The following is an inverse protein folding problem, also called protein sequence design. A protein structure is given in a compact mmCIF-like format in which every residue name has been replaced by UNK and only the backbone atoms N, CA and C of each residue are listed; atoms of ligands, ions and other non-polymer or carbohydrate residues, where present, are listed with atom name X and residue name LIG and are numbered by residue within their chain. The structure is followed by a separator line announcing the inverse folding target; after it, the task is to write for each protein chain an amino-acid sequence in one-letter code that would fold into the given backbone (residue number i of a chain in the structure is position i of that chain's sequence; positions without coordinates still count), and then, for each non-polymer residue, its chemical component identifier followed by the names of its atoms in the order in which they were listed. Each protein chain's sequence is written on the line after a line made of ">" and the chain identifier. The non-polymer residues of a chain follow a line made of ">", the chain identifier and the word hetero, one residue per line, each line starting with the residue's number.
data_IF_564839697984
#
_entry.id   IF_564839697984
#
_cell.length_a   1.000
_cell.length_b   1.000
_cell.length_c   1.000
_cell.angle_alpha   90.00
_cell.angle_beta   90.00
_cell.angle_gamma   90.00
#
_symmetry.space_group_name_H-M   'P 1'
#
loop_
_entity.id
_entity.type
_entity.pdbx_description
1 polymer ?
#
# COMPACT_ATOMS: atom_id res chain seq x y z
N UNK A 1 10.53 -1.01 26.57
CA UNK A 1 10.29 0.95 26.55
C UNK A 1 9.30 1.36 26.28
N UNK A 2 8.28 1.57 27.13
CA UNK A 2 6.52 2.20 27.28
C UNK A 2 7.07 3.94 26.72
N UNK A 3 6.70 3.85 25.30
CA UNK A 3 6.98 5.03 24.30
C UNK A 3 6.12 5.96 24.76
N UNK A 4 4.19 5.16 25.66
CA UNK A 4 3.16 6.60 25.84
C UNK A 4 3.68 7.53 27.20
N UNK A 5 5.08 7.32 27.94
CA UNK A 5 5.26 7.39 29.37
C UNK A 5 5.66 8.92 29.37
N UNK A 6 6.26 9.39 28.60
CA UNK A 6 7.07 10.33 28.62
C UNK A 6 6.47 11.47 27.80
N UNK A 7 5.10 11.82 26.93
CA UNK A 7 4.74 12.47 26.34
C UNK A 7 5.56 12.99 24.98
N UNK A 8 6.23 11.72 24.33
CA UNK A 8 6.61 11.54 22.87
C UNK A 8 5.36 11.01 22.21
N UNK A 9 4.27 10.87 21.97
CA UNK A 9 3.56 10.05 21.26
C UNK A 9 2.69 11.20 20.99
N UNK A 10 2.16 12.41 21.87
CA UNK A 10 1.60 13.68 21.35
C UNK A 10 3.06 14.79 20.97
N UNK A 11 3.95 14.63 21.31
CA UNK A 11 5.09 15.20 20.85
C UNK A 11 5.20 15.18 19.37
N UNK A 12 5.58 13.45 18.74
CA UNK A 12 5.09 12.96 17.60
C UNK A 12 4.16 13.98 16.64
N UNK A 13 2.77 13.29 17.50
CA UNK A 13 1.58 13.91 16.41
C UNK A 13 1.90 15.25 16.61
N UNK A 14 1.39 16.02 17.54
CA UNK A 14 1.57 17.61 16.92
C UNK A 14 3.02 18.69 16.19
N UNK A 15 3.83 17.71 16.50
CA UNK A 15 5.23 17.89 14.83
C UNK A 15 5.04 17.60 13.75
N UNK A 16 4.41 16.37 13.97
CA UNK A 16 3.63 16.44 12.33
C UNK A 16 2.42 16.64 11.97
N UNK A 17 1.61 17.56 12.72
CA UNK A 17 0.90 18.04 11.96
C UNK A 17 1.30 19.47 11.72
N UNK A 18 2.39 19.88 12.71
CA UNK A 18 2.75 21.22 12.04
C UNK A 18 3.33 20.97 10.88
N UNK A 19 4.03 19.93 10.66
CA UNK A 19 4.55 19.37 9.01
C UNK A 19 3.65 19.73 8.22
N UNK A 20 2.87 18.82 8.03
CA UNK A 20 1.64 19.34 7.33
C UNK A 20 1.00 20.54 6.76
N UNK A 21 0.90 21.88 8.00
CA UNK A 21 0.54 22.81 8.15
C UNK A 21 1.59 23.57 7.49
N UNK A 22 2.73 23.83 7.40
CA UNK A 22 3.49 24.57 7.65
C UNK A 22 4.75 23.60 6.24
N UNK A 23 4.37 22.92 5.91
CA UNK A 23 5.81 22.23 5.09
C UNK A 23 5.20 21.69 4.25
N UNK A 24 4.09 21.14 4.41
CA UNK A 24 3.04 20.78 3.55
C UNK A 24 3.77 19.22 2.94
N UNK A 25 2.81 18.83 1.50
CA UNK A 25 3.04 17.70 1.08
C UNK A 25 3.13 17.88 -0.78
N UNK A 26 4.55 17.45 -1.15
CA UNK A 26 3.90 17.80 -2.65
C UNK A 26 2.99 17.43 -3.64
N UNK A 27 2.50 17.72 -4.19
CA UNK A 27 1.03 17.55 -4.87
C UNK A 27 1.21 17.23 -6.38
N UNK A 28 1.70 16.62 -7.53
CA UNK A 28 1.39 16.96 -8.79
C UNK A 28 0.06 16.80 -9.27
N UNK A 29 -0.89 16.04 -8.91
CA UNK A 29 -2.45 16.11 -9.69
C UNK A 29 -3.13 17.38 -8.83
N UNK A 30 -3.32 17.66 -10.24
CA UNK A 30 -4.80 18.85 -9.79
C UNK A 30 -5.52 18.58 -9.46
N UNK A 31 -6.17 16.89 -9.67
CA UNK A 31 -7.51 16.61 -9.22
C UNK A 31 -6.99 15.85 -7.61
N UNK A 32 -6.19 15.78 -7.18
CA UNK A 32 -5.70 15.23 -5.99
C UNK A 32 -5.97 16.72 -4.98
N UNK A 33 -5.48 17.88 -5.47
CA UNK A 33 -5.19 19.22 -5.27
C UNK A 33 -7.09 20.01 -4.78
N UNK A 34 -7.54 19.67 -5.81
CA UNK A 34 -9.04 20.55 -5.98
C UNK A 34 -10.02 19.32 -5.02
N UNK A 35 -9.73 17.81 -4.85
CA UNK A 35 -10.27 17.17 -3.76
C UNK A 35 -10.07 17.87 -2.30
N UNK A 36 -8.64 18.30 -2.05
CA UNK A 36 -8.01 18.64 -0.70
C UNK A 36 -8.70 19.88 -0.47
N UNK A 37 -8.73 21.12 -1.51
CA UNK A 37 -9.16 22.75 -1.64
C UNK A 37 -10.84 22.26 -1.59
N UNK A 38 -11.26 21.56 -2.00
CA UNK A 38 -12.64 21.48 -1.25
C UNK A 38 -13.05 21.68 -0.24
N UNK A 39 -12.51 21.08 0.48
CA UNK A 39 -12.50 20.85 1.86
C UNK A 39 -12.56 21.61 2.69
N UNK A 40 -11.77 22.96 2.29
CA UNK A 40 -12.07 24.12 2.80
C UNK A 40 -10.82 23.96 4.24
N UNK A 41 -10.31 22.98 4.51
CA UNK A 41 -9.48 22.89 5.70
C UNK A 41 -7.80 22.50 4.92
N UNK A 42 -7.50 22.45 3.44
CA UNK A 42 -6.36 22.02 2.53
C UNK A 42 -6.45 23.66 1.49
N UNK A 43 -4.94 24.22 1.38
CA UNK A 43 -4.39 25.05 0.24
C UNK A 43 -3.55 23.86 -0.74
N UNK A 44 -3.36 24.66 -1.75
CA UNK A 44 -2.10 23.83 -2.65
C UNK A 44 -1.42 25.40 -2.93
N UNK A 45 0.10 25.65 -2.49
CA UNK A 45 0.78 26.49 -2.87
C UNK A 45 1.41 26.30 -4.27
N UNK A 46 1.07 26.96 -5.15
CA UNK A 46 1.98 27.13 -6.66
C UNK A 46 3.48 27.08 -6.50
N UNK A 47 3.46 28.09 -5.03
CA UNK A 47 5.38 28.47 -5.29
C UNK A 47 5.89 27.75 -4.97
N UNK A 48 5.78 26.59 -3.76
CA UNK A 48 5.94 25.12 -3.45
C UNK A 48 5.59 24.24 -4.39
N UNK A 49 4.63 24.05 -4.60
CA UNK A 49 3.66 23.08 -5.57
C UNK A 49 3.75 21.66 -4.25
N UNK A 50 3.26 22.45 -2.87
CA UNK A 50 2.82 21.59 -1.98
C UNK A 50 1.76 21.82 -1.36
N UNK A 51 0.50 21.02 -0.94
CA UNK A 51 -0.62 21.16 -0.54
C UNK A 51 -0.03 21.01 1.21
N UNK A 52 -1.17 22.39 1.32
CA UNK A 52 -0.79 22.75 3.07
C UNK A 52 -2.07 22.12 3.76
N UNK A 53 -2.29 21.14 4.99
CA UNK A 53 -3.53 20.45 5.63
C UNK A 53 -3.47 21.00 6.59
N UNK A 54 -4.67 21.69 7.61
CA UNK A 54 -4.85 22.02 8.29
C UNK A 54 -5.39 21.15 9.41
N UNK A 55 -4.63 21.02 10.73
CA UNK A 55 -5.20 19.97 11.47
C UNK A 55 -6.56 19.81 12.03
N UNK A 56 -7.39 20.16 11.70
CA UNK A 56 -8.74 19.85 11.82
C UNK A 56 -9.14 18.81 10.65
N UNK A 57 -9.04 18.75 9.39
CA UNK A 57 -9.22 17.86 8.37
C UNK A 57 -8.41 16.60 8.84
N UNK A 58 -7.21 16.58 9.27
CA UNK A 58 -6.32 15.20 10.15
C UNK A 58 -7.56 14.54 11.25
N UNK A 59 -8.01 15.41 12.00
CA UNK A 59 -8.82 14.99 13.04
C UNK A 59 -10.18 14.38 12.86
N UNK A 60 -10.75 15.02 11.57
CA UNK A 60 -11.76 14.31 11.07
C UNK A 60 -11.76 13.16 10.43
N UNK A 61 -10.54 13.25 9.15
CA UNK A 61 -10.48 11.86 8.89
C UNK A 61 -10.04 10.73 9.50
N UNK A 62 -8.93 10.82 10.71
CA UNK A 62 -9.02 9.73 11.19
C UNK A 62 -9.78 9.48 12.43
N UNK A 63 -11.26 11.02 12.51
CA UNK A 63 -12.18 10.05 13.42
C UNK A 63 -12.82 9.49 11.94
N UNK A 64 -12.69 8.94 11.08
CA UNK A 64 -13.77 8.45 10.16
C UNK A 64 -13.06 7.26 9.89
N UNK A 65 -11.95 7.37 9.48
CA UNK A 65 -11.02 6.14 9.12
C UNK A 65 -11.22 4.99 9.82
N UNK A 66 -11.24 3.46 8.96
CA UNK A 66 -12.03 2.62 9.87
C UNK A 66 -11.02 1.66 10.80
N UNK A 67 -12.00 1.10 11.55
CA UNK A 67 -10.68 1.00 13.29
C UNK A 67 -10.44 -0.72 12.64
N UNK A 68 -9.31 -1.25 13.20
CA UNK A 68 -8.48 -2.30 13.39
C UNK A 68 -9.44 -3.68 13.50
N UNK A 69 -10.92 -3.61 14.45
CA UNK A 69 -12.32 -4.68 14.16
C UNK A 69 -12.83 -4.33 12.88
N UNK A 70 -12.68 -3.71 11.87
CA UNK A 70 -13.62 -3.32 10.28
C UNK A 70 -11.97 -3.85 9.08
N UNK A 71 -11.14 -3.91 9.44
CA UNK A 71 -9.95 -4.45 8.60
C UNK A 71 -9.90 -5.99 8.86
N UNK A 72 -10.01 -6.69 6.93
CA UNK A 72 -10.39 -7.94 7.52
C UNK A 72 -9.27 -8.60 7.08
N UNK A 73 -7.75 -8.01 6.89
CA UNK A 73 -6.52 -8.89 7.15
C UNK A 73 -6.09 -9.54 8.69
N UNK A 74 -6.19 -10.06 9.46
CA UNK A 74 -5.91 -10.52 10.75
C UNK A 74 -4.84 -9.58 11.20
N UNK A 75 -5.09 -9.59 12.42
CA UNK A 75 -4.39 -8.95 13.92
C UNK A 75 -2.77 -10.19 13.87
N UNK A 76 -1.98 -9.59 14.04
CA UNK A 76 -0.32 -10.43 13.87
C UNK A 76 -0.17 -10.86 12.59
N UNK A 77 -0.49 -10.38 11.61
CA UNK A 77 -0.36 -10.79 10.49
C UNK A 77 1.02 -10.45 9.22
N UNK A 78 1.56 -11.96 9.17
CA UNK A 78 2.50 -11.58 8.38
C UNK A 78 2.00 -12.04 6.61
N UNK A 79 3.13 -11.41 5.85
CA UNK A 79 2.96 -11.10 4.76
C UNK A 79 4.42 -10.82 3.81
N UNK A 80 4.43 -11.81 2.45
CA UNK A 80 5.41 -11.35 1.65
C UNK A 80 5.16 -10.17 1.11
N UNK A 81 5.78 -9.36 0.84
CA UNK A 81 5.99 -8.33 0.67
C UNK A 81 6.95 -7.39 -0.25
N UNK A 82 7.22 -6.57 -0.36
CA UNK A 82 8.16 -5.98 -1.50
C UNK A 82 8.04 -5.88 -2.72
N UNK A 83 8.85 -5.66 -3.39
CA UNK A 83 9.07 -5.71 -4.97
C UNK A 83 10.49 -5.53 -5.68
N UNK A 84 11.24 -6.96 -5.26
CA UNK A 84 12.24 -7.34 -4.91
C UNK A 84 12.70 -7.56 -6.99
N UNK A 85 13.41 -6.66 -7.60
CA UNK A 85 13.82 -6.53 -9.24
C UNK A 85 14.96 -7.64 -8.96
N UNK A 86 15.22 -8.83 -8.18
CA UNK A 86 15.99 -9.94 -8.51
C UNK A 86 15.72 -10.68 -7.37
N UNK A 87 16.12 -11.91 -7.78
CA UNK A 87 16.09 -13.26 -7.01
C UNK A 87 17.50 -13.70 -6.68
N UNK A 88 17.68 -14.42 -5.84
CA UNK A 88 18.93 -14.84 -5.76
C UNK A 88 18.64 -15.94 -5.99
N UNK A 89 19.52 -17.15 -7.11
CA UNK A 89 19.31 -18.41 -7.05
C UNK A 89 19.92 -19.30 -6.39
N UNK A 90 19.67 -19.78 -5.75
CA UNK A 90 20.79 -20.53 -4.57
C UNK A 90 21.50 -21.86 -5.63
N UNK A 91 20.97 -22.16 -6.99
CA UNK A 91 22.08 -23.13 -7.61
C UNK A 91 23.29 -22.46 -7.74
N UNK A 92 23.01 -21.54 -8.95
CA UNK A 92 23.79 -20.94 -9.41
C UNK A 92 24.42 -19.54 -8.91
N UNK A 93 23.87 -18.99 -7.31
CA UNK A 93 25.06 -18.19 -7.05
C UNK A 93 24.95 -16.76 -7.16
N UNK A 94 23.62 -16.90 -8.19
CA UNK A 94 23.51 -15.76 -9.09
C UNK A 94 22.41 -14.26 -8.70
N UNK A 95 22.15 -13.43 -9.31
CA UNK A 95 20.79 -12.39 -9.04
C UNK A 95 20.33 -12.47 -10.49
N UNK A 96 19.26 -13.28 -10.56
CA UNK A 96 18.26 -13.49 -11.74
C UNK A 96 16.93 -12.89 -11.54
N UNK A 97 16.24 -11.83 -12.72
CA UNK A 97 15.62 -11.75 -13.17
C UNK A 97 14.27 -12.42 -12.77
N UNK A 98 12.98 -12.02 -12.16
CA UNK A 98 12.04 -12.56 -11.96
C UNK A 98 11.45 -12.91 -13.31
N UNK A 99 10.66 -14.56 -13.00
CA UNK A 99 9.59 -15.00 -13.80
C UNK A 99 8.31 -14.94 -13.38
N UNK A 100 7.13 -15.75 -14.55
CA UNK A 100 6.13 -15.90 -13.78
C UNK A 100 6.17 -17.33 -13.41
N UNK A 101 7.18 -18.14 -12.84
CA UNK A 101 7.39 -19.49 -12.82
C UNK A 101 7.59 -18.95 -11.11
N UNK A 102 8.69 -18.21 -11.47
CA UNK A 102 8.90 -17.82 -9.62
C UNK A 102 8.25 -16.61 -8.96
N UNK A 103 7.32 -16.00 -9.39
CA UNK A 103 6.09 -15.17 -9.10
C UNK A 103 5.03 -16.94 -8.59
N UNK A 104 4.32 -17.92 -9.26
CA UNK A 104 4.12 -18.60 -9.01
C UNK A 104 4.14 -19.24 -7.70
N UNK A 105 5.66 -19.73 -8.06
CA UNK A 105 6.15 -20.22 -6.74
C UNK A 105 6.15 -19.46 -5.53
N UNK A 106 6.34 -18.60 -5.43
CA UNK A 106 6.59 -17.21 -3.96
C UNK A 106 5.05 -17.85 -3.81
N UNK A 107 4.10 -17.44 -4.56
CA UNK A 107 2.19 -17.71 -4.10
C UNK A 107 2.06 -18.88 -3.55
N UNK A 108 2.53 -19.69 -4.29
CA UNK A 108 2.15 -21.51 -3.72
C UNK A 108 2.90 -21.11 -2.29
N UNK A 109 3.85 -21.08 -2.21
CA UNK A 109 4.66 -20.96 -1.08
C UNK A 109 3.95 -20.20 0.04
N UNK A 110 3.33 -18.68 0.22
CA UNK A 110 2.54 -18.16 0.81
C UNK A 110 0.96 -18.50 1.14
N UNK A 111 0.67 -19.08 -0.06
CA UNK A 111 -0.88 -20.08 0.17
C UNK A 111 -0.19 -21.07 1.12
N UNK A 112 0.26 -22.32 1.25
CA UNK A 112 0.73 -22.94 1.92
C UNK A 112 0.82 -22.94 3.58
N UNK A 113 1.41 -21.54 3.71
CA UNK A 113 2.33 -21.66 5.45
C UNK A 113 1.58 -20.78 5.58
N UNK A 114 0.77 -21.52 6.86
CA UNK A 114 0.17 -21.00 7.83
C UNK A 114 0.46 -19.40 8.81
N UNK A 115 1.78 -19.18 8.99
CA UNK A 115 1.91 -17.92 9.49
C UNK A 115 1.69 -16.53 8.67
N UNK A 116 1.82 -17.19 7.36
CA UNK A 116 1.75 -16.09 6.63
C UNK A 116 0.46 -15.67 6.02
N UNK A 117 -0.38 -14.40 5.91
CA UNK A 117 -1.41 -14.42 6.30
C UNK A 117 -2.38 -13.72 5.13
N UNK A 118 -1.26 -13.22 4.35
CA UNK A 118 -1.59 -11.89 3.25
C UNK A 118 -0.41 -12.23 1.92
N UNK A 119 -0.45 -11.86 0.26
CA UNK A 119 0.49 -11.87 -0.27
C UNK A 119 0.43 -10.46 -1.08
N UNK A 120 1.72 -9.63 -0.88
CA UNK A 120 2.15 -8.46 -1.50
C UNK A 120 2.53 -9.08 -3.29
N UNK A 121 2.71 -8.30 -4.30
CA UNK A 121 3.55 -8.63 -5.38
C UNK A 121 4.54 -9.15 -4.81
N UNK A 122 5.27 -9.34 -4.18
CA UNK A 122 6.71 -10.25 -3.73
C UNK A 122 8.30 -9.61 -4.78
N UNK A 123 7.76 -9.54 -6.02
CA UNK A 123 8.78 -9.50 -7.19
C UNK A 123 8.83 -8.70 -8.34
N UNK A 124 9.66 -7.84 -8.61
CA UNK A 124 9.29 -6.93 -10.02
C UNK A 124 9.21 -7.36 -11.18
N UNK A 125 7.87 -8.15 -11.59
CA UNK A 125 8.04 -8.16 -13.58
C UNK A 125 7.62 -7.08 -14.03
N UNK A 126 8.16 -6.09 -14.70
CA UNK A 126 7.77 -4.63 -15.08
C UNK A 126 7.00 -4.67 -16.45
N UNK A 127 6.00 -3.67 -16.31
CA UNK A 127 5.02 -3.41 -17.31
C UNK A 127 4.03 -4.73 -17.54
N UNK A 128 3.57 -5.59 -16.72
CA UNK A 128 3.23 -6.89 -16.87
C UNK A 128 1.82 -7.23 -15.22
N UNK A 129 1.38 -5.74 -15.35
CA UNK A 129 0.63 -5.71 -14.03
C UNK A 129 -0.68 -6.55 -13.89
N UNK A 130 -1.40 -7.09 -14.62
CA UNK A 130 -2.95 -7.69 -15.37
C UNK A 130 -1.99 -9.19 -15.00
N UNK A 131 -0.56 -9.90 -15.16
CA UNK A 131 -0.39 -10.99 -15.56
C UNK A 131 0.09 -11.34 -14.37
N UNK A 132 0.66 -10.47 -13.88
CA UNK A 132 1.13 -10.85 -11.95
C UNK A 132 0.03 -10.75 -11.64
N UNK A 133 -0.74 -10.11 -11.56
CA UNK A 133 -2.26 -10.13 -11.19
C UNK A 133 -3.00 -11.73 -10.85
N UNK A 134 -3.04 -12.31 -11.64
CA UNK A 134 -3.73 -13.36 -12.70
C UNK A 134 -2.92 -14.27 -12.14
N UNK A 135 -1.68 -14.33 -12.06
CA UNK A 135 -0.28 -15.73 -11.39
C UNK A 135 -0.75 -15.11 -9.99
N UNK A 136 -0.86 -14.84 -9.14
CA UNK A 136 -0.92 -14.19 -7.72
C UNK A 136 -2.21 -14.89 -7.60
N UNK A 137 -3.52 -14.56 -8.25
CA UNK A 137 -4.86 -15.13 -7.89
C UNK A 137 -4.80 -16.95 -8.47
N UNK A 138 -4.51 -16.92 -9.42
CA UNK A 138 -4.26 -18.34 -9.69
C UNK A 138 -3.77 -19.32 -8.76
N UNK A 139 -2.77 -19.15 -8.39
CA UNK A 139 -1.78 -19.75 -6.99
C UNK A 139 -1.95 -19.12 -5.87
N UNK A 140 -2.59 -18.54 -5.18
CA UNK A 140 -3.16 -18.15 -3.56
C UNK A 140 -4.31 -17.94 -3.30
N UNK A 141 -5.18 -18.44 -2.49
CA UNK A 141 -6.36 -17.70 -2.08
C UNK A 141 -6.36 -17.00 -1.02
N UNK A 142 -5.40 -16.94 -0.15
CA UNK A 142 -5.09 -15.74 0.78
C UNK A 142 -5.83 -14.26 0.00
N UNK A 143 -5.79 -13.15 1.48
CA UNK A 143 -5.77 -11.84 0.83
C UNK A 143 -4.72 -10.96 -0.11
N UNK A 144 -4.94 -10.52 -0.72
CA UNK A 144 -3.51 -9.92 -1.79
C UNK A 144 -3.41 -8.91 -2.06
N UNK A 145 -2.63 -7.95 -1.77
CA UNK A 145 -2.02 -6.62 -1.85
C UNK A 145 -1.71 -6.51 -3.52
N UNK A 146 -2.01 -5.49 -4.63
CA UNK A 146 -1.30 -5.61 -5.73
C UNK A 146 -1.21 -3.92 -6.36
N UNK A 147 -0.11 -3.78 -7.04
CA UNK A 147 0.33 -2.58 -7.44
C UNK A 147 -0.96 -2.53 -8.74
N UNK A 148 -1.91 -1.57 -8.80
CA UNK A 148 -2.72 -0.96 -10.07
C UNK A 148 -2.81 0.42 -10.05
N UNK A 149 -1.90 0.19 -11.43
CA UNK A 149 -1.17 1.81 -11.63
C UNK A 149 -1.16 2.28 -12.76
N UNK A 150 -2.02 1.29 -13.68
CA UNK A 150 -2.48 1.49 -15.29
C UNK A 150 -4.03 1.35 -14.97
N UNK A 151 -4.12 2.33 -16.05
CA UNK A 151 -6.48 2.23 -16.34
C UNK A 151 -6.49 0.48 -16.04
N UNK A 152 -5.96 -0.28 -17.08
CA UNK A 152 -5.78 -2.08 -17.07
C UNK A 152 -5.96 -2.39 -16.04
N UNK A 153 -5.12 -2.13 -15.25
CA UNK A 153 -4.76 -2.77 -13.93
C UNK A 153 -5.62 -2.34 -12.86
N UNK A 154 -5.84 -1.32 -13.07
CA UNK A 154 -7.54 -0.30 -11.84
C UNK A 154 -8.23 -1.44 -12.24
N UNK A 155 -8.80 -1.34 -13.43
CA UNK A 155 -9.50 -2.25 -14.00
C UNK A 155 -9.65 -3.92 -14.06
N UNK A 156 -8.31 -4.48 -14.23
CA UNK A 156 -8.41 -5.88 -13.27
C UNK A 156 -8.52 -6.26 -11.75
N UNK A 157 -7.77 -5.46 -11.05
CA UNK A 157 -7.79 -5.06 -9.59
C UNK A 157 -9.45 -4.86 -9.12
N UNK A 158 -10.01 -4.47 -10.23
CA UNK A 158 -11.59 -4.14 -9.75
C UNK A 158 -12.61 -5.71 -10.08
N UNK A 159 -12.16 -6.02 -10.98
CA UNK A 159 -13.08 -7.83 -11.35
C UNK A 159 -12.77 -8.26 -10.23
N UNK A 160 -11.17 -8.49 -9.86
CA UNK A 160 -10.80 -9.52 -8.99
C UNK A 160 -11.65 -9.02 -7.60
N UNK A 161 -11.71 -7.89 -6.82
CA UNK A 161 -12.50 -7.18 -5.85
C UNK A 161 -13.82 -7.65 -6.07
N UNK A 162 -14.59 -7.56 -7.35
CA UNK A 162 -15.92 -8.00 -7.15
C UNK A 162 -16.20 -9.63 -7.39
N UNK A 163 -15.15 -10.07 -8.02
CA UNK A 163 -15.49 -11.59 -8.26
C UNK A 163 -14.78 -12.35 -7.06
N UNK A 164 -13.75 -12.63 -6.61
CA UNK A 164 -13.24 -13.28 -5.52
C UNK A 164 -13.05 -12.41 -4.74
N UNK A 165 -12.91 -11.16 -4.12
CA UNK A 165 -12.90 -10.40 -3.15
C UNK A 165 -11.29 -10.49 -2.17
N UNK A 166 -11.19 -10.32 -1.19
CA UNK A 166 -9.68 -10.48 -0.26
C UNK A 166 -8.86 -9.67 -1.27
N UNK A 167 -8.88 -8.59 -1.89
CA UNK A 167 -7.89 -7.80 -2.54
C UNK A 167 -8.07 -6.36 -2.16
N UNK A 168 -6.69 -6.12 -2.24
CA UNK A 168 -5.94 -4.51 -1.64
C UNK A 168 -5.51 -3.60 -2.55
N UNK A 169 -5.38 -2.65 -3.37
CA UNK A 169 -4.31 -1.82 -3.86
C UNK A 169 -3.42 -0.70 -2.88
#
# INVERSE_FOLDING_TARGET
>A
MNLGSNGLLEKIHTDALRVLEEVGVKCVSKEVRQIFEDTGLAAFDEGSGHIHVLAPLIDQVLGTAPKRGQYWIPEDSFGVGGTAPFLYDDQTGELVEPTFEHLARIATVVNDTDVIQFMARGVLIKKQEVQVMDTIVRNCLKPIYVAAVTDEGIDRALEIHETRGNITV
#
